data_IF_684737275787
#
_entry.id   IF_684737275787
#
_cell.length_a   1.000
_cell.length_b   1.000
_cell.length_c   1.000
_cell.angle_alpha   90.00
_cell.angle_beta   90.00
_cell.angle_gamma   90.00
#
_symmetry.space_group_name_H-M   'P 1'
#
loop_
_entity.id
_entity.type
_entity.pdbx_description
1 polymer ?
#
# COMPACT_ATOMS: atom_id res chain seq x y z
N UNK A 1 -11.05 11.91 -9.70
CA UNK A 1 -10.58 12.93 -8.80
C UNK A 1 -10.97 14.02 -9.69
N UNK A 2 -11.89 15.09 -9.62
CA UNK A 2 -11.97 16.75 -9.56
C UNK A 2 -10.92 17.43 -9.30
N UNK A 3 -9.31 16.97 -9.98
CA UNK A 3 -8.38 17.75 -9.35
C UNK A 3 -8.41 19.30 -9.82
N UNK A 4 -8.70 19.80 -10.88
CA UNK A 4 -9.12 20.87 -11.69
C UNK A 4 -9.97 21.86 -10.41
N UNK A 5 -10.72 21.84 -9.84
CA UNK A 5 -11.39 22.21 -9.05
C UNK A 5 -10.48 23.08 -7.48
N UNK A 6 -10.81 24.01 -6.92
CA UNK A 6 -9.88 24.55 -5.45
C UNK A 6 -10.60 23.60 -4.40
N UNK A 7 -10.41 22.28 -4.72
CA UNK A 7 -10.46 20.96 -3.25
C UNK A 7 -9.63 20.18 -3.41
N UNK A 8 -9.31 20.46 -2.05
CA UNK A 8 -8.31 19.35 -1.60
C UNK A 8 -8.48 17.97 -1.84
N UNK A 9 -7.46 17.30 -3.13
CA UNK A 9 -7.89 16.00 -3.14
C UNK A 9 -6.60 14.97 -2.84
N UNK A 10 -6.57 13.49 -1.79
CA UNK A 10 -5.05 13.06 -1.45
C UNK A 10 -5.21 11.74 -2.27
N UNK A 11 -3.95 11.33 -2.45
CA UNK A 11 -3.98 10.21 -3.68
C UNK A 11 -2.63 9.70 -3.01
N UNK A 12 -2.70 8.16 -2.54
CA UNK A 12 -1.54 7.24 -2.06
C UNK A 12 -1.50 6.16 -2.93
N UNK A 13 -0.30 6.54 -3.80
CA UNK A 13 0.22 5.45 -4.56
C UNK A 13 1.04 4.39 -4.49
N UNK A 14 0.72 3.03 -4.02
CA UNK A 14 1.84 2.05 -3.59
C UNK A 14 1.69 0.92 -4.38
N UNK A 15 3.18 1.50 -5.29
CA UNK A 15 3.73 0.53 -6.11
C UNK A 15 4.53 -0.64 -5.79
N UNK A 16 5.37 -0.78 -6.26
CA UNK A 16 6.45 -1.66 -6.10
C UNK A 16 7.35 -1.20 -5.11
N UNK A 17 8.56 -0.40 -5.88
CA UNK A 17 9.62 -0.07 -5.13
C UNK A 17 9.22 1.60 -4.21
N UNK A 18 7.91 2.49 -4.66
CA UNK A 18 7.75 3.63 -3.82
C UNK A 18 6.66 3.57 -3.63
N UNK A 19 6.61 4.09 -2.38
CA UNK A 19 4.89 4.48 -1.72
C UNK A 19 4.95 6.47 -1.97
N UNK A 20 3.80 6.95 -3.11
CA UNK A 20 3.78 8.15 -3.37
C UNK A 20 2.51 9.13 -2.77
N UNK A 21 2.66 9.78 -1.64
CA UNK A 21 1.71 10.38 -0.81
C UNK A 21 1.43 11.97 -1.76
N UNK A 22 0.47 12.41 -2.16
CA UNK A 22 0.20 13.31 -2.58
C UNK A 22 -1.26 14.30 -2.38
N UNK A 23 -1.30 15.78 -2.42
CA UNK A 23 -2.37 16.19 -1.79
C UNK A 23 -2.17 16.99 -2.92
N UNK A 24 -3.58 17.34 -4.12
CA UNK A 24 -3.85 18.09 -5.32
C UNK A 24 -4.84 18.88 -4.82
N UNK A 25 -4.68 19.68 -5.95
CA UNK A 25 -5.70 21.14 -5.93
C UNK A 25 -5.53 22.12 -7.22
N UNK A 26 -6.30 22.44 -7.48
CA UNK A 26 -6.08 23.22 -9.04
C UNK A 26 -5.30 22.90 -10.09
N UNK A 27 -5.45 21.27 -10.16
CA UNK A 27 -4.25 20.62 -11.34
C UNK A 27 -3.04 20.50 -10.75
N UNK A 28 -2.41 21.38 -9.18
CA UNK A 28 -0.87 21.53 -8.70
C UNK A 28 -0.85 20.32 -7.75
N UNK A 29 0.13 20.14 -7.30
CA UNK A 29 0.70 19.40 -5.98
C UNK A 29 0.96 20.44 -4.84
N UNK A 30 0.06 20.25 -4.14
CA UNK A 30 0.31 21.02 -3.09
C UNK A 30 1.00 20.47 -2.03
N UNK A 31 1.56 19.58 -1.55
CA UNK A 31 2.21 18.69 -1.02
C UNK A 31 2.38 16.87 -0.93
N UNK A 32 3.66 16.61 -1.04
CA UNK A 32 3.69 15.32 -1.51
C UNK A 32 5.16 14.90 -0.04
N UNK A 33 4.91 13.34 -0.20
CA UNK A 33 5.87 13.13 0.38
C UNK A 33 6.30 11.57 -0.55
N UNK A 34 7.25 10.91 -0.91
CA UNK A 34 7.78 9.38 -1.28
C UNK A 34 8.79 9.06 -0.57
N UNK A 35 8.40 7.54 -0.27
CA UNK A 35 8.85 6.68 0.84
C UNK A 35 9.75 5.14 -0.69
N UNK A 36 10.85 4.52 -0.22
CA UNK A 36 10.97 3.87 -0.52
C UNK A 36 10.37 2.45 0.11
N UNK A 37 9.51 2.70 0.28
CA UNK A 37 8.79 1.52 1.46
C UNK A 37 7.74 1.26 0.62
N UNK A 38 7.20 -0.17 -0.15
CA UNK A 38 6.20 -0.24 -0.99
C UNK A 38 6.45 -2.30 -0.54
N UNK A 39 5.87 -2.74 -2.13
CA UNK A 39 5.21 -4.44 -2.51
C UNK A 39 7.01 -4.81 -1.78
N UNK A 40 8.22 -4.22 -2.34
CA UNK A 40 9.03 -4.71 -2.54
C UNK A 40 9.88 -5.11 -0.85
N UNK A 41 9.35 -4.29 -0.22
CA UNK A 41 9.90 -4.08 1.09
C UNK A 41 8.95 -5.41 2.25
N UNK A 42 7.14 -5.00 1.56
CA UNK A 42 6.62 -6.17 2.05
C UNK A 42 7.23 -7.83 1.67
N UNK A 43 7.50 -7.90 0.31
CA UNK A 43 8.04 -9.32 0.19
C UNK A 43 9.13 -9.30 1.19
N UNK A 44 10.25 -8.83 1.78
CA UNK A 44 11.39 -8.90 2.32
C UNK A 44 10.86 -9.09 3.54
N UNK A 45 9.89 -8.30 4.01
CA UNK A 45 9.21 -8.92 5.16
C UNK A 45 8.45 -10.17 5.50
N UNK A 46 7.45 -10.76 4.86
CA UNK A 46 7.45 -11.93 4.94
C UNK A 46 8.51 -12.73 4.84
N UNK A 47 9.60 -12.73 3.72
CA UNK A 47 11.08 -13.02 3.73
C UNK A 47 11.32 -13.91 5.18
N UNK A 48 11.62 -12.45 5.81
CA UNK A 48 12.44 -12.50 7.15
C UNK A 48 11.30 -13.12 8.17
N UNK A 49 10.22 -12.79 8.21
CA UNK A 49 9.26 -13.56 9.28
C UNK A 49 9.14 -15.12 8.94
N UNK A 50 9.15 -15.72 7.51
CA UNK A 50 8.87 -17.11 7.46
C UNK A 50 10.33 -17.77 8.23
N UNK A 51 11.07 -17.17 7.50
CA UNK A 51 12.42 -17.50 8.27
C UNK A 51 13.08 -17.52 9.77
N UNK A 52 12.18 -15.98 10.05
CA UNK A 52 12.81 -15.86 11.65
C UNK A 52 11.98 -17.18 12.52
N UNK A 53 10.59 -17.73 12.10
CA UNK A 53 9.67 -18.10 12.63
C UNK A 53 9.66 -19.06 12.50
N UNK A 54 9.55 -19.54 11.63
CA UNK A 54 9.45 -21.07 10.53
C UNK A 54 10.72 -21.73 10.64
N UNK A 55 12.35 -21.16 10.60
CA UNK A 55 13.30 -21.70 9.56
C UNK A 55 13.13 -21.93 8.45
N UNK A 56 12.30 -21.43 7.45
CA UNK A 56 12.26 -22.13 5.97
C UNK A 56 12.55 -20.63 5.12
N UNK A 57 13.37 -21.36 4.36
CA UNK A 57 14.18 -20.25 3.38
C UNK A 57 13.37 -20.04 1.99
N UNK A 58 12.40 -19.12 2.17
CA UNK A 58 11.74 -18.87 0.79
C UNK A 58 12.23 -17.49 -0.20
N UNK A 59 11.84 -17.67 -1.70
CA UNK A 59 12.51 -17.10 -2.32
C UNK A 59 11.73 -15.71 -2.55
N UNK A 60 11.84 -14.58 -3.52
CA UNK A 60 10.98 -13.13 -3.54
C UNK A 60 9.26 -13.74 -3.93
N UNK A 61 9.44 -14.68 -5.18
CA UNK A 61 8.30 -14.88 -6.03
C UNK A 61 7.57 -15.67 -5.16
N UNK A 62 8.18 -16.45 -4.07
CA UNK A 62 6.78 -17.23 -2.96
C UNK A 62 6.42 -15.88 -2.24
N UNK A 63 7.26 -15.64 -1.81
CA UNK A 63 6.90 -14.08 -0.68
C UNK A 63 5.50 -13.50 -1.13
N UNK A 64 5.94 -12.53 -2.69
CA UNK A 64 4.58 -12.17 -3.41
C UNK A 64 3.55 -12.43 -3.73
N UNK A 65 3.64 -14.13 -3.42
CA UNK A 65 2.70 -15.03 -4.12
C UNK A 65 1.78 -15.41 -2.13
N UNK A 66 2.17 -15.44 -1.30
CA UNK A 66 2.11 -14.78 -0.03
C UNK A 66 1.54 -14.00 0.37
N UNK A 67 2.03 -12.78 -0.24
CA UNK A 67 1.26 -11.03 -0.01
C UNK A 67 -0.15 -11.14 -0.64
N UNK A 68 0.32 -11.81 -2.14
CA UNK A 68 -1.39 -11.55 -2.81
C UNK A 68 -2.59 -12.97 -2.08
N UNK A 69 -2.31 -13.70 -2.18
CA UNK A 69 -2.99 -14.58 -1.40
C UNK A 69 -3.32 -14.50 -0.34
N UNK A 70 -2.79 -14.29 1.17
CA UNK A 70 -3.34 -13.97 2.11
C UNK A 70 -2.52 -13.06 3.03
N UNK A 71 -1.78 -11.75 2.13
CA UNK A 71 -1.33 -10.73 3.04
C UNK A 71 -2.94 -9.71 3.42
N UNK A 72 -1.85 -9.35 4.84
CA UNK A 72 -3.35 -8.49 5.43
C UNK A 72 -2.30 -7.43 6.42
N UNK A 73 -3.18 -6.18 6.74
CA UNK A 73 -2.51 -5.31 7.47
C UNK A 73 -3.26 -5.05 8.51
N UNK A 74 -4.37 -6.15 9.07
CA UNK A 74 -5.14 -5.74 10.09
C UNK A 74 -5.59 -6.85 10.41
N UNK A 75 -5.36 -7.56 11.73
CA UNK A 75 -5.43 -8.53 12.44
C UNK A 75 -6.88 -9.16 12.29
N UNK A 76 -7.47 -10.41 12.06
CA UNK A 76 -8.53 -11.14 11.96
C UNK A 76 -9.31 -10.24 10.72
N UNK A 77 -8.70 -9.52 9.58
CA UNK A 77 -9.30 -9.35 8.31
C UNK A 77 -9.28 -10.08 7.60
N UNK A 78 -9.03 -12.00 8.05
CA UNK A 78 -9.22 -12.72 6.88
C UNK A 78 -8.83 -14.04 7.56
N UNK A 79 -9.32 -15.15 7.62
CA UNK A 79 -8.77 -16.48 8.22
C UNK A 79 -8.48 -17.69 6.89
N UNK A 80 -7.68 -16.85 5.70
CA UNK A 80 -6.91 -17.67 4.75
C UNK A 80 -5.88 -18.06 5.65
N UNK A 81 -5.29 -19.23 4.85
CA UNK A 81 -4.64 -20.28 4.81
C UNK A 81 -3.77 -20.27 3.16
N UNK A 82 -2.26 -20.38 3.27
CA UNK A 82 -1.37 -20.93 2.10
C UNK A 82 0.04 -21.86 2.62
N UNK A 83 0.11 -22.63 1.95
CA UNK A 83 0.62 -23.57 2.03
C UNK A 83 2.30 -23.17 0.92
N UNK A 84 3.33 -23.00 2.39
CA UNK A 84 4.12 -22.42 1.78
C UNK A 84 5.69 -23.99 1.53
N UNK A 85 6.25 -23.81 0.07
CA UNK A 85 7.07 -24.57 0.42
C UNK A 85 8.59 -24.17 0.26
N UNK A 86 9.37 -24.21 1.01
CA UNK A 86 11.17 -24.20 1.31
C UNK A 86 11.74 -24.67 1.56
N UNK A 87 13.37 -24.50 1.55
CA UNK A 87 14.37 -24.93 2.29
C UNK A 87 14.31 -25.14 3.59
N UNK A 88 13.74 -25.75 4.93
CA UNK A 88 14.66 -26.24 6.04
C UNK A 88 15.97 -25.42 5.99
N UNK A 89 16.18 -24.45 7.17
CA UNK A 89 17.71 -24.25 7.61
C UNK A 89 18.20 -25.64 8.77
N UNK A 90 17.62 -26.18 9.03
CA UNK A 90 18.17 -26.84 10.00
C UNK A 90 18.50 -28.09 9.33
N UNK A 91 17.75 -28.85 8.48
CA UNK A 91 17.65 -30.09 7.76
C UNK A 91 18.50 -30.04 6.64
N UNK A 92 18.71 -28.93 5.76
CA UNK A 92 18.46 -28.48 4.03
C UNK A 92 17.80 -29.55 3.80
N UNK A 93 16.63 -29.78 3.58
CA UNK A 93 15.75 -30.54 3.02
C UNK A 93 14.28 -29.51 2.38
N UNK A 94 13.87 -30.01 1.34
CA UNK A 94 12.24 -28.96 1.57
C UNK A 94 11.38 -29.82 2.44
N UNK A 95 11.13 -28.37 2.94
CA UNK A 95 9.93 -28.51 3.90
C UNK A 95 8.56 -27.74 3.48
N UNK A 96 7.67 -28.15 4.14
CA UNK A 96 6.62 -27.52 3.44
C UNK A 96 5.60 -27.10 4.77
N UNK A 97 5.63 -25.72 5.01
CA UNK A 97 4.41 -25.13 6.33
C UNK A 97 3.30 -24.69 5.89
N UNK A 98 2.15 -24.44 5.96
CA UNK A 98 0.80 -23.54 6.48
C UNK A 98 1.26 -22.00 7.10
N UNK A 99 0.99 -21.19 6.18
CA UNK A 99 0.84 -20.02 6.53
C UNK A 99 -0.33 -19.74 7.06
N UNK A 100 -0.77 -18.24 7.54
CA UNK A 100 -2.12 -17.57 7.89
C UNK A 100 -2.02 -16.29 7.59
N UNK A 101 -3.05 -15.72 7.42
CA UNK A 101 -3.53 -14.04 7.19
C UNK A 101 -2.97 -13.38 8.65
N UNK A 102 -3.03 -13.91 9.83
CA UNK A 102 -2.75 -13.48 11.07
C UNK A 102 -1.26 -13.42 10.87
N UNK A 103 -0.98 -14.43 10.61
CA UNK A 103 1.20 -14.38 10.16
C UNK A 103 1.47 -13.08 9.63
N UNK A 104 0.47 -13.01 8.57
CA UNK A 104 1.47 -11.88 7.30
C UNK A 104 1.36 -11.05 7.74
N UNK A 105 -0.02 -10.40 8.92
CA UNK A 105 -0.44 -9.13 9.50
C UNK A 105 1.02 -9.28 10.55
N UNK A 106 1.17 -9.97 10.73
CA UNK A 106 2.73 -9.72 12.37
C UNK A 106 3.72 -9.32 11.20
N UNK A 107 4.16 -9.82 9.65
CA UNK A 107 5.40 -9.88 9.08
C UNK A 107 4.90 -7.81 8.86
N UNK A 108 3.87 -7.51 7.85
CA UNK A 108 4.07 -6.33 7.42
C UNK A 108 3.46 -5.20 8.32
N UNK A 109 3.37 -5.47 9.90
CA UNK A 109 2.84 -4.29 10.64
C UNK A 109 3.64 -3.35 10.50
N UNK A 110 4.92 -3.16 10.38
CA UNK A 110 5.48 -2.21 10.85
C UNK A 110 6.18 -1.34 9.65
N UNK A 111 5.82 -2.30 8.34
CA UNK A 111 5.87 -1.67 7.23
C UNK A 111 4.32 -0.89 6.65
N UNK A 112 3.61 -0.99 7.03
CA UNK A 112 1.61 -0.55 7.60
C UNK A 112 2.11 0.53 7.90
N UNK A 113 2.50 0.42 9.65
CA UNK A 113 2.64 1.85 10.23
C UNK A 113 3.55 2.81 9.40
N UNK A 114 4.17 2.70 8.75
CA UNK A 114 5.58 3.52 8.22
C UNK A 114 4.83 4.56 7.29
N UNK A 115 3.96 3.25 6.60
CA UNK A 115 2.95 4.46 5.51
C UNK A 115 1.95 4.86 6.03
N UNK A 116 1.24 4.59 7.07
CA UNK A 116 0.28 5.46 8.00
C UNK A 116 1.10 7.04 8.52
N UNK A 117 2.13 6.68 9.13
CA UNK A 117 2.65 7.60 10.15
C UNK A 117 3.24 8.56 9.03
N UNK A 118 3.72 8.28 7.79
CA UNK A 118 3.87 9.40 6.60
C UNK A 118 2.46 9.93 5.64
N UNK A 119 1.28 8.92 5.86
CA UNK A 119 0.35 9.59 5.09
C UNK A 119 -0.31 10.64 6.14
N UNK A 120 -0.18 10.15 7.61
CA UNK A 120 -0.29 11.84 8.60
C UNK A 120 0.59 12.92 8.57
N UNK A 121 1.51 12.66 8.73
CA UNK A 121 2.51 13.74 8.01
C UNK A 121 2.62 14.73 7.26
N UNK A 122 1.74 13.91 5.87
CA UNK A 122 1.85 15.06 4.44
C UNK A 122 0.32 15.56 5.07
N UNK A 123 -0.91 15.24 5.52
CA UNK A 123 -2.25 15.59 6.13
C UNK A 123 -1.61 16.73 7.11
N UNK A 124 -0.78 16.81 8.33
CA UNK A 124 -0.32 17.63 8.79
C UNK A 124 0.32 18.90 8.15
N UNK A 125 0.87 18.67 6.96
CA UNK A 125 1.06 19.76 6.09
C UNK A 125 0.90 20.27 5.29
N UNK A 126 -0.64 19.88 5.35
CA UNK A 126 -1.60 20.26 4.47
C UNK A 126 -2.57 21.51 5.26
N UNK A 127 -2.77 22.50 3.93
CA UNK A 127 -3.64 23.48 4.13
C UNK A 127 -4.87 23.34 5.16
N UNK A 128 -5.09 23.88 6.05
CA UNK A 128 -6.46 23.62 6.56
C UNK A 128 -7.41 23.54 6.27
N UNK A 129 -7.72 24.14 4.99
CA UNK A 129 -9.38 24.12 4.27
C UNK A 129 -9.14 22.96 3.11
N UNK A 130 -7.78 22.30 2.90
CA UNK A 130 -7.90 21.84 2.06
C UNK A 130 -7.64 20.26 2.63
N UNK A 131 -7.12 20.71 3.82
CA UNK A 131 -7.59 19.12 4.68
C UNK A 131 -8.76 19.02 5.01
N UNK A 132 -9.61 19.94 5.57
CA UNK A 132 -11.30 19.70 5.80
C UNK A 132 -11.82 19.14 4.42
N UNK A 133 -11.39 19.52 3.13
CA UNK A 133 -12.08 18.76 2.15
C UNK A 133 -11.36 17.24 2.02
N UNK A 134 -10.51 16.96 2.69
CA UNK A 134 -9.93 15.38 2.12
C UNK A 134 -10.72 14.59 3.52
N UNK A 135 -10.76 15.24 4.77
CA UNK A 135 -11.71 14.73 5.64
C UNK A 135 -13.11 14.42 5.29
N UNK A 136 -13.88 14.98 3.76
CA UNK A 136 -14.79 15.45 3.65
C UNK A 136 -15.07 14.29 2.36
N UNK A 137 -14.05 14.20 1.71
CA UNK A 137 -13.86 13.27 0.53
C UNK A 137 -12.93 11.91 0.57
N UNK A 138 -12.23 11.95 1.22
CA UNK A 138 -11.68 10.54 1.42
C UNK A 138 -10.32 11.16 0.89
N UNK A 139 -9.31 9.58 1.06
CA UNK A 139 -8.22 9.78 0.75
C UNK A 139 -8.24 8.28 -0.45
N UNK A 140 -8.02 8.58 -1.74
CA UNK A 140 -7.76 7.51 -2.36
C UNK A 140 -6.29 6.43 -2.85
N UNK A 141 -6.33 5.26 -2.29
CA UNK A 141 -5.29 4.38 -2.41
C UNK A 141 -5.54 3.90 -3.87
N UNK A 142 -4.40 4.05 -4.73
CA UNK A 142 -3.96 3.57 -6.43
C UNK A 142 -2.35 2.31 -5.90
N UNK A 143 -2.14 1.23 -6.75
CA UNK A 143 -0.99 1.24 -7.21
C UNK A 143 -1.50 -0.11 -6.40
N UNK A 144 -0.45 -1.13 -7.04
CA UNK A 144 -0.56 -2.92 -6.03
C UNK A 144 -0.72 -3.08 -5.05
N UNK A 145 -0.01 -2.27 -4.11
CA UNK A 145 -0.14 -2.20 -2.69
C UNK A 145 -1.52 -1.88 -2.11
N UNK A 146 -2.11 -0.94 -2.92
CA UNK A 146 -3.14 -0.68 -2.34
C UNK A 146 -4.15 -1.99 -2.21
N UNK A 147 -3.84 -2.78 -2.87
CA UNK A 147 -4.85 -4.29 -2.89
C UNK A 147 -4.62 -4.78 -1.70
N UNK A 148 -3.46 -4.30 -0.93
CA UNK A 148 -3.83 -5.77 0.60
C UNK A 148 -4.67 -5.46 1.28
N UNK A 149 -4.91 -6.45 1.68
CA UNK A 149 -6.53 -7.13 2.21
C UNK A 149 -6.43 -5.71 3.66
N UNK A 150 -7.28 -4.79 4.06
CA UNK A 150 -7.24 -4.11 5.28
C UNK A 150 -6.30 -3.06 5.36
N UNK A 151 -5.46 -2.59 4.48
CA UNK A 151 -5.04 -1.20 4.10
C UNK A 151 -6.01 -0.04 4.56
N UNK A 152 -6.74 -0.12 3.38
CA UNK A 152 -8.03 0.44 3.58
C UNK A 152 -8.08 1.01 4.77
N UNK A 153 -8.65 0.02 5.63
CA UNK A 153 -9.29 0.34 7.07
C UNK A 153 -8.73 0.24 7.92
N UNK A 154 -7.21 0.11 8.15
CA UNK A 154 -6.15 0.44 8.67
C UNK A 154 -6.02 1.75 8.78
N UNK A 155 -5.77 2.70 7.68
CA UNK A 155 -5.62 4.09 7.08
C UNK A 155 -7.23 4.78 7.57
N UNK A 156 -7.72 4.21 7.76
CA UNK A 156 -9.32 4.87 7.94
C UNK A 156 -9.26 5.05 9.41
N UNK A 157 -9.16 4.09 10.48
CA UNK A 157 -8.92 4.27 11.95
C UNK A 157 -8.01 4.65 12.28
N UNK A 158 -6.55 4.95 11.71
CA UNK A 158 -5.47 5.74 12.00
C UNK A 158 -5.82 7.20 11.95
N UNK A 159 -6.35 7.62 10.95
CA UNK A 159 -6.40 8.84 10.12
C UNK A 159 -7.58 9.52 10.56
N UNK A 160 -8.62 8.70 11.10
CA UNK A 160 -10.62 9.02 10.83
C UNK A 160 -10.51 9.90 9.69
N UNK A 161 -10.48 9.58 8.44
CA UNK A 161 -10.76 10.36 7.10
C UNK A 161 -10.72 8.63 6.56
N UNK A 162 -12.37 8.85 5.50
CA UNK A 162 -12.45 7.72 4.54
C UNK A 162 -11.35 7.85 3.68
N UNK A 163 -11.72 5.85 3.26
CA UNK A 163 -9.76 5.38 2.46
C UNK A 163 -10.98 4.43 1.17
N UNK A 164 -10.99 5.00 0.20
CA UNK A 164 -11.20 4.56 -0.94
C UNK A 164 -10.05 3.79 -2.07
N UNK A 165 -10.23 2.46 -2.49
CA UNK A 165 -9.70 1.83 -3.34
C UNK A 165 -9.94 2.24 -4.77
N UNK A 166 -9.19 2.78 -5.47
CA UNK A 166 -9.30 3.06 -6.73
C UNK A 166 -10.13 1.68 -7.56
N UNK A 167 -10.89 1.67 -8.20
CA UNK A 167 -11.38 0.84 -9.45
C UNK A 167 -10.64 -0.30 -10.20
N UNK A 168 -9.74 0.23 -10.78
CA UNK A 168 -8.75 0.04 -11.66
C UNK A 168 -7.08 0.33 -10.72
N UNK A 169 -6.67 0.48 -9.43
CA UNK A 169 -5.63 0.44 -8.97
C UNK A 169 -4.56 0.64 -9.32
N UNK A 170 -4.35 -0.96 -10.23
CA UNK A 170 -2.66 -1.16 -10.71
C UNK A 170 -2.54 -0.31 -12.13
N UNK A 171 -3.93 0.27 -12.43
CA UNK A 171 -3.66 0.66 -14.03
C UNK A 171 -3.89 2.07 -13.88
N UNK A 172 -4.05 2.93 -12.79
CA UNK A 172 -4.27 4.50 -12.33
C UNK A 172 -3.20 4.96 -13.05
N UNK A 173 -2.18 4.77 -12.60
CA UNK A 173 -0.86 5.50 -13.55
C UNK A 173 -0.84 5.44 -14.82
N UNK A 174 -0.63 4.65 -15.62
CA UNK A 174 -0.98 3.99 -17.13
C UNK A 174 -2.10 4.78 -17.50
N UNK A 175 -3.33 4.60 -17.14
CA UNK A 175 -4.17 5.37 -17.56
C UNK A 175 -4.22 7.14 -17.11
N UNK A 176 -3.48 7.61 -16.28
CA UNK A 176 -3.34 8.93 -16.11
C UNK A 176 -2.31 9.61 -16.98
N UNK A 177 -1.26 9.12 -17.25
CA UNK A 177 -0.40 8.94 -18.55
C UNK A 177 -1.11 9.13 -19.60
N UNK A 178 -1.51 8.24 -20.22
CA UNK A 178 -2.77 8.23 -21.70
C UNK A 178 -3.43 9.43 -21.65
N UNK A 179 -4.51 9.92 -20.39
CA UNK A 179 -4.81 10.90 -20.47
C UNK A 179 -4.16 12.63 -20.39
N UNK A 180 -3.02 12.80 -19.70
CA UNK A 180 -1.98 13.67 -20.30
C UNK A 180 -1.62 13.99 -21.83
N UNK A 181 -1.31 12.52 -22.18
CA UNK A 181 -0.40 12.42 -23.86
C UNK A 181 -1.94 13.06 -24.83
N UNK A 182 -2.87 12.69 -24.20
CA UNK A 182 -4.18 13.20 -24.61
C UNK A 182 -4.64 14.85 -24.94
N UNK A 183 -4.22 15.21 -23.67
CA UNK A 183 -4.14 16.77 -23.13
C UNK A 183 -2.76 17.56 -23.70
N UNK A 184 -2.02 17.12 -24.04
CA UNK A 184 -0.41 17.83 -24.52
C UNK A 184 -0.49 19.34 -25.06
N UNK A 185 -1.71 19.07 -26.25
CA UNK A 185 -2.02 20.45 -26.25
C UNK A 185 -2.44 21.73 -25.64
N UNK A 186 -2.69 21.42 -24.20
CA UNK A 186 -2.91 22.46 -23.29
C UNK A 186 -1.92 22.56 -22.13
N UNK A 187 -0.91 21.78 -22.11
CA UNK A 187 0.00 21.75 -21.10
C UNK A 187 1.34 22.94 -21.80
N UNK A 188 1.16 24.16 -22.33
CA UNK A 188 2.18 25.06 -22.75
C UNK A 188 2.12 26.00 -22.06
#
# INVERSE_FOLDING_TARGET
LEINKPTGNMVIDIGGGTTDIAVLSLGDIVTSSSLKIAGDVMDADIIKFVKDKYKLLIGDRTAEQIKLEIGSAVKGSSDKTFEVRGRDLVTGLPHTITITSNGTELALRETCATIVKETKHVLEQTPPELAADIVSRGIFLTGGGALLTGLDRLLESELNVPVFVADDALNCVANGCGVMLENLHYMK
#
